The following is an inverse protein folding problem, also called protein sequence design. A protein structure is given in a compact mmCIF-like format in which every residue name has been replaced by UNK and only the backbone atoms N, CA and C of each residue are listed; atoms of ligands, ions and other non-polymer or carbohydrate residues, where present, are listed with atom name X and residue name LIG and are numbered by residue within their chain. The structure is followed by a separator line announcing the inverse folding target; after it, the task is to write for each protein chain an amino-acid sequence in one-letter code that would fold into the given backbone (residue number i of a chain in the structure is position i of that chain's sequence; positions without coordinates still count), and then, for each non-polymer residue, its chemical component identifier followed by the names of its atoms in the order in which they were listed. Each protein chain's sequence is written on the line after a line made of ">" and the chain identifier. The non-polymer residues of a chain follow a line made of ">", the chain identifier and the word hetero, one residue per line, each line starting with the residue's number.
data_IF_864790289485
#
_entry.id   IF_864790289485
#
_cell.length_a   1.000
_cell.length_b   1.000
_cell.length_c   1.000
_cell.angle_alpha   90.00
_cell.angle_beta   90.00
_cell.angle_gamma   90.00
#
_symmetry.space_group_name_H-M   'P 1'
#
loop_
_entity.id
_entity.type
_entity.pdbx_description
1 polymer ?
#
# COMPACT_ATOMS: atom_id res chain seq x y z
N UNK A 1 -15.22 4.53 -4.19
CA UNK A 1 -14.69 4.84 -3.16
C UNK A 1 -13.19 3.62 -3.16
N UNK A 2 -11.79 4.39 -2.98
CA UNK A 2 -10.50 3.48 -2.94
C UNK A 2 -10.52 3.35 -1.65
N UNK A 3 -9.58 2.02 -1.53
CA UNK A 3 -8.40 1.98 -0.48
C UNK A 3 -7.24 1.92 -1.00
N UNK A 4 -6.55 3.04 0.29
CA UNK A 4 -5.14 2.83 0.09
C UNK A 4 -4.49 2.65 0.71
N UNK A 5 -3.32 1.99 1.40
CA UNK A 5 -2.49 1.02 2.32
C UNK A 5 -0.94 1.81 1.73
N UNK A 6 -0.83 2.59 3.05
CA UNK A 6 0.96 2.85 3.14
C UNK A 6 1.45 1.72 3.75
N UNK A 7 3.22 0.98 3.06
CA UNK A 7 3.89 -0.15 2.92
C UNK A 7 4.77 0.33 4.40
N UNK A 8 4.98 0.20 5.74
CA UNK A 8 5.88 0.44 6.32
C UNK A 8 7.18 -0.24 5.69
N UNK A 9 8.53 0.54 6.23
CA UNK A 9 9.71 -0.31 6.61
C UNK A 9 10.44 -1.24 7.57
N UNK A 10 9.57 -1.25 8.31
CA UNK A 10 9.82 -1.52 9.82
C UNK A 10 10.56 -3.38 9.55
N UNK A 11 11.42 -3.53 10.34
CA UNK A 11 12.11 -4.31 10.56
C UNK A 11 11.00 -5.95 10.20
N UNK A 12 9.62 -5.96 10.48
CA UNK A 12 8.67 -6.56 10.45
C UNK A 12 7.70 -6.96 8.81
N UNK A 13 8.87 -6.23 7.70
CA UNK A 13 8.20 -5.86 6.76
C UNK A 13 6.77 -4.81 6.59
N UNK A 14 6.46 -5.04 5.31
CA UNK A 14 5.04 -4.40 5.21
C UNK A 14 3.70 -4.55 6.38
N UNK A 15 3.67 -3.86 6.88
CA UNK A 15 2.46 -3.84 8.22
C UNK A 15 1.43 -4.52 7.88
N UNK A 16 0.71 -5.41 9.33
CA UNK A 16 -0.15 -6.09 9.19
C UNK A 16 -0.96 -6.02 8.63
N UNK A 17 -1.88 -4.81 7.82
CA UNK A 17 -2.88 -4.47 7.04
C UNK A 17 -2.66 -4.74 5.42
N UNK A 18 -1.33 -4.15 5.13
CA UNK A 18 -0.81 -4.39 3.88
C UNK A 18 -0.27 -6.25 3.80
N UNK A 19 0.51 -6.50 4.26
CA UNK A 19 0.55 -8.26 4.60
C UNK A 19 -0.55 -8.48 4.48
N UNK A 20 -1.58 -8.86 5.10
CA UNK A 20 -2.42 -9.34 5.47
C UNK A 20 -3.69 -9.53 3.73
N UNK A 21 -3.51 -8.45 3.18
CA UNK A 21 -3.73 -7.42 1.33
C UNK A 21 -3.28 -8.39 0.42
N UNK A 22 -1.85 -8.62 0.43
CA UNK A 22 -1.00 -8.62 -0.29
C UNK A 22 -0.45 -10.14 -0.81
N UNK A 23 -0.86 -10.70 0.15
CA UNK A 23 -1.26 -12.84 0.82
C UNK A 23 -2.45 -12.68 0.37
N UNK A 24 -3.51 -11.84 -0.17
CA UNK A 24 -4.57 -12.75 -0.83
C UNK A 24 -4.51 -12.56 -2.48
N UNK A 25 -4.60 -13.83 -3.02
CA UNK A 25 -4.53 -13.99 -4.53
C UNK A 25 -5.85 -13.69 -5.42
N UNK A 26 -6.74 -12.92 -4.14
CA UNK A 26 -8.12 -12.88 -4.72
C UNK A 26 -8.24 -11.07 -5.32
N UNK A 27 -9.08 -10.92 -6.57
CA UNK A 27 -9.04 -9.39 -6.83
C UNK A 27 -10.45 -8.84 -5.39
N UNK A 28 -10.02 -7.86 -4.91
CA UNK A 28 -10.68 -7.39 -4.23
C UNK A 28 -11.53 -6.68 -4.94
N UNK A 29 -13.10 -6.51 -4.31
CA UNK A 29 -14.16 -5.51 -5.15
C UNK A 29 -14.23 -3.74 -5.25
N UNK A 30 -13.57 -3.14 -4.52
CA UNK A 30 -12.42 -1.71 -4.89
C UNK A 30 -11.12 -2.12 -5.21
N UNK A 31 -10.71 -0.95 -6.41
CA UNK A 31 -9.68 -0.82 -6.38
C UNK A 31 -8.58 -0.75 -4.70
N UNK A 32 -7.53 -1.32 -4.52
CA UNK A 32 -6.63 -1.14 -3.74
C UNK A 32 -5.30 -1.07 -4.10
N UNK A 33 -4.55 0.29 -3.93
CA UNK A 33 -3.42 1.01 -4.08
C UNK A 33 -2.48 0.83 -3.27
N UNK A 34 -1.05 0.32 -3.00
CA UNK A 34 0.14 0.00 -1.92
C UNK A 34 1.07 0.94 -2.36
N UNK A 35 0.92 2.09 -1.38
CA UNK A 35 1.78 3.14 -1.25
C UNK A 35 3.30 2.71 -0.55
N UNK A 36 4.56 2.33 -1.27
CA UNK A 36 5.74 2.62 -0.43
C UNK A 36 5.84 3.53 0.32
N UNK A 37 6.75 3.09 1.79
CA UNK A 37 7.64 4.09 2.65
C UNK A 37 8.35 4.69 1.60
N UNK A 38 8.99 4.69 0.53
CA UNK A 38 10.19 5.05 0.22
C UNK A 38 10.04 6.35 -0.78
N UNK A 39 8.66 6.44 -1.13
CA UNK A 39 8.24 7.82 -2.12
C UNK A 39 7.96 8.76 -1.11
N UNK A 40 8.44 9.95 -1.26
CA UNK A 40 8.57 11.24 -0.72
C UNK A 40 7.07 11.76 -1.18
N UNK A 41 5.99 13.07 -0.47
CA UNK A 41 5.00 13.57 -0.76
C UNK A 41 5.00 14.05 -1.81
N UNK A 42 6.07 14.78 -2.41
CA UNK A 42 6.67 15.17 -3.85
C UNK A 42 6.74 14.50 -4.47
N UNK A 43 7.18 13.33 -4.57
CA UNK A 43 6.84 11.90 -5.74
C UNK A 43 5.48 11.36 -5.78
N UNK A 44 4.81 11.68 -4.64
CA UNK A 44 3.68 11.08 -4.54
C UNK A 44 2.69 12.27 -5.23
N UNK A 45 2.96 13.65 -5.26
CA UNK A 45 2.22 14.33 -5.89
C UNK A 45 2.75 14.35 -7.48
N UNK A 46 3.59 13.98 -7.93
CA UNK A 46 4.08 13.69 -9.04
C UNK A 46 3.64 12.85 -10.00
N UNK A 47 3.17 11.52 -9.32
CA UNK A 47 1.95 10.35 -9.96
C UNK A 47 0.75 10.32 -9.93
N UNK A 48 -0.20 11.92 -9.05
CA UNK A 48 -1.30 11.91 -8.85
C UNK A 48 -1.81 12.39 -10.29
#
# INVERSE_FOLDING_TARGET
>A
AILVLAAGAGKEGPGPLVGAVAGKGAAFPIPVTVVPQNLSDEEIDSLA
#
